data_IF_285701558720
#
_entry.id   IF_285701558720
#
_cell.length_a   1.000
_cell.length_b   1.000
_cell.length_c   1.000
_cell.angle_alpha   90.00
_cell.angle_beta   90.00
_cell.angle_gamma   90.00
#
_symmetry.space_group_name_H-M   'P 1'
#
loop_
_entity.id
_entity.type
_entity.pdbx_description
1 polymer ?
#
# COMPACT_ATOMS: atom_id res chain seq x y z
N UNK A 1 -8.73 -3.38 -12.63
CA UNK A 1 -8.37 -2.73 -11.28
C UNK A 1 -7.24 -2.28 -11.61
N UNK A 2 -7.49 -1.18 -11.44
CA UNK A 2 -6.63 0.55 -11.70
C UNK A 2 -6.05 1.05 -10.76
N UNK A 3 -4.84 0.83 -10.35
CA UNK A 3 -3.91 1.27 -9.03
C UNK A 3 -3.35 2.22 -9.62
N UNK A 4 -3.56 3.76 -9.28
CA UNK A 4 -3.20 5.36 -9.04
C UNK A 4 -2.14 5.48 -7.84
N UNK A 5 -1.10 5.86 -7.77
CA UNK A 5 0.01 5.82 -6.79
C UNK A 5 -0.08 7.70 -6.89
N UNK A 6 -0.42 7.73 -5.92
CA UNK A 6 0.21 9.59 -5.42
C UNK A 6 0.97 9.75 -4.28
N UNK A 7 1.86 10.33 -4.44
CA UNK A 7 3.20 10.65 -3.57
C UNK A 7 3.26 12.28 -2.89
N UNK A 8 3.26 11.89 -1.96
CA UNK A 8 3.65 13.21 -1.48
C UNK A 8 4.60 13.31 -0.40
N UNK A 9 5.37 14.22 -0.42
CA UNK A 9 6.99 14.37 0.27
C UNK A 9 6.81 15.48 1.37
N UNK A 10 6.47 15.26 2.60
CA UNK A 10 6.31 16.11 3.33
C UNK A 10 7.95 16.63 4.29
N UNK A 11 8.85 17.66 4.47
CA UNK A 11 9.98 17.78 4.99
C UNK A 11 9.51 18.29 6.49
N UNK A 12 9.65 17.40 7.33
CA UNK A 12 9.06 17.54 8.82
C UNK A 12 10.56 17.52 8.97
N UNK A 13 10.98 18.31 9.97
CA UNK A 13 12.57 18.70 10.68
C UNK A 13 13.50 17.16 10.93
N UNK A 14 14.42 17.32 9.85
CA UNK A 14 15.61 16.32 9.86
C UNK A 14 15.33 14.89 9.63
N UNK A 15 13.76 14.49 9.16
CA UNK A 15 13.84 13.11 8.83
C UNK A 15 12.48 13.14 7.25
N UNK A 16 13.14 12.61 6.80
CA UNK A 16 12.11 12.94 5.78
C UNK A 16 10.98 11.38 5.42
N UNK A 17 10.15 11.59 6.34
CA UNK A 17 9.04 10.52 6.01
C UNK A 17 8.66 11.39 4.83
N UNK A 18 8.04 10.30 3.64
CA UNK A 18 7.48 10.49 2.72
C UNK A 18 6.07 9.51 3.22
N UNK A 19 4.77 9.66 2.14
CA UNK A 19 3.69 9.13 2.17
C UNK A 19 3.18 8.80 0.86
N UNK A 20 3.13 7.32 0.98
CA UNK A 20 2.22 7.11 -0.68
C UNK A 20 1.00 6.53 -0.34
N UNK A 21 0.26 7.15 -1.24
CA UNK A 21 -1.29 6.77 -1.60
C UNK A 21 -1.31 5.93 -2.42
N UNK A 22 -1.95 4.95 -2.14
CA UNK A 22 -2.67 3.44 -3.17
C UNK A 22 -4.26 4.14 -3.24
N UNK A 23 -4.38 4.85 -3.94
CA UNK A 23 -5.88 4.85 -4.80
C UNK A 23 -6.54 3.43 -5.35
N UNK A 24 -7.43 2.85 -4.59
CA UNK A 24 -8.30 1.65 -5.32
C UNK A 24 -9.78 1.70 -5.79
N UNK A 25 -10.07 1.74 -6.61
CA UNK A 25 -11.44 2.16 -7.07
C UNK A 25 -12.35 1.05 -7.19
N UNK A 26 -12.17 0.14 -6.60
CA UNK A 26 -12.82 -1.54 -6.69
C UNK A 26 -13.12 -1.90 -4.81
N UNK A 27 -14.18 -1.39 -4.40
CA UNK A 27 -14.64 -2.19 -3.14
C UNK A 27 -14.01 -3.57 -2.70
N UNK A 28 -14.08 -4.88 -3.87
CA UNK A 28 -13.95 -5.92 -3.63
C UNK A 28 -12.62 -6.09 -3.24
N UNK A 29 -11.74 -5.32 -3.98
CA UNK A 29 -10.06 -5.47 -3.73
C UNK A 29 -9.73 -4.67 -2.96
N UNK A 30 -10.61 -3.65 -2.46
CA UNK A 30 -9.69 -3.17 -0.99
C UNK A 30 -10.54 -4.17 0.30
N UNK A 31 -11.30 -4.39 0.00
CA UNK A 31 -11.55 -5.69 1.23
C UNK A 31 -10.86 -6.99 0.87
N UNK A 32 -10.14 -7.49 0.35
CA UNK A 32 -9.55 -8.49 0.01
C UNK A 32 -7.83 -7.99 0.19
N UNK A 33 -7.69 -7.28 0.15
CA UNK A 33 -6.50 -6.26 0.94
C UNK A 33 -6.37 -6.27 2.29
N UNK A 34 -7.82 -5.38 2.67
CA UNK A 34 -8.00 -5.23 4.30
C UNK A 34 -7.93 -6.85 5.02
N UNK A 35 -8.45 -8.18 4.51
CA UNK A 35 -9.14 -8.85 5.16
C UNK A 35 -8.30 -10.52 4.52
N UNK A 36 -7.04 -10.31 4.48
CA UNK A 36 -6.39 -11.64 3.66
C UNK A 36 -6.50 -12.46 4.56
N UNK A 37 -6.69 -13.43 3.48
CA UNK A 37 -6.82 -15.08 3.72
C UNK A 37 -5.47 -15.77 3.68
N UNK A 38 -4.83 -17.27 4.03
CA UNK A 38 -3.96 -17.87 3.89
C UNK A 38 -4.84 -18.68 3.18
N UNK A 39 -4.89 -18.18 1.88
CA UNK A 39 -5.88 -19.26 0.32
C UNK A 39 -5.04 -18.83 -0.65
N UNK A 40 -4.87 -20.19 -1.89
CA UNK A 40 -4.07 -20.31 -2.84
C UNK A 40 -4.48 -19.19 -3.49
N UNK A 41 -5.98 -18.58 -4.19
CA UNK A 41 -6.27 -17.66 -4.74
C UNK A 41 -5.82 -15.79 -4.42
N UNK A 42 -5.07 -16.03 -3.28
CA UNK A 42 -4.76 -14.90 -2.62
C UNK A 42 -3.62 -14.28 -3.15
N UNK A 43 -2.20 -15.09 -3.74
CA UNK A 43 -1.29 -14.90 -3.86
C UNK A 43 -0.55 -13.25 -4.15
N UNK A 44 -1.71 -12.56 -5.25
CA UNK A 44 -1.69 -11.24 -5.50
C UNK A 44 -1.75 -10.36 -4.31
N UNK A 45 -2.53 -10.49 -3.67
CA UNK A 45 -2.92 -10.02 -2.55
C UNK A 45 -1.79 -9.98 -1.58
N UNK A 46 -0.90 -11.33 -0.98
CA UNK A 46 0.06 -11.03 -0.58
C UNK A 46 1.70 -10.44 -1.17
N UNK A 47 1.72 -10.50 -2.36
CA UNK A 47 2.74 -10.08 -3.15
C UNK A 47 2.58 -8.25 -2.94
N UNK A 48 0.95 -7.80 -2.85
CA UNK A 48 0.90 -6.23 -2.57
C UNK A 48 1.85 -5.88 -1.28
N UNK A 49 0.93 -7.16 -0.25
CA UNK A 49 1.60 -6.69 1.19
C UNK A 49 3.10 -6.97 1.21
N UNK A 50 3.80 -7.85 0.89
CA UNK A 50 4.82 -8.15 0.97
C UNK A 50 5.64 -6.74 0.32
N UNK A 51 5.45 -6.11 -0.99
CA UNK A 51 5.61 -5.03 -1.82
C UNK A 51 5.32 -4.10 -1.08
N UNK A 52 4.57 -3.87 0.16
CA UNK A 52 4.05 -2.55 1.06
C UNK A 52 4.80 -2.10 2.52
N UNK A 53 4.88 -3.72 3.01
CA UNK A 53 5.96 -4.04 3.61
C UNK A 53 7.75 -3.16 3.47
N UNK A 54 8.55 -3.81 1.97
CA UNK A 54 9.95 -2.94 1.35
C UNK A 54 9.54 -1.66 1.55
N UNK A 55 8.23 -1.30 1.07
CA UNK A 55 8.26 0.50 0.55
C UNK A 55 8.00 0.97 2.32
N UNK A 56 7.93 0.61 3.36
CA UNK A 56 7.47 0.87 4.47
C UNK A 56 8.99 0.95 4.94
N UNK A 57 9.41 -0.26 5.04
CA UNK A 57 11.47 -0.26 5.30
C UNK A 57 12.04 0.64 5.46
N UNK A 58 11.82 1.43 4.03
CA UNK A 58 11.97 3.19 2.70
C UNK A 58 12.08 3.78 3.96
N UNK A 59 11.21 3.84 4.82
CA UNK A 59 10.83 5.18 5.47
C UNK A 59 9.42 5.69 4.94
N UNK A 60 8.79 4.92 3.94
CA UNK A 60 7.86 5.51 3.00
C UNK A 60 6.74 5.41 4.00
N UNK A 61 5.67 5.53 4.63
CA UNK A 61 4.22 5.89 5.16
C UNK A 61 3.82 5.67 3.99
N UNK A 62 3.07 4.35 3.83
CA UNK A 62 2.07 3.62 2.62
C UNK A 62 0.30 3.71 3.23
N UNK A 63 -0.32 4.44 2.61
CA UNK A 63 -1.65 4.48 2.71
C UNK A 63 -2.60 3.90 1.53
N UNK A 64 -3.57 3.26 2.11
CA UNK A 64 -4.75 2.35 1.02
C UNK A 64 -5.70 2.95 1.31
N UNK A 65 -6.49 4.01 0.13
CA UNK A 65 -7.59 4.67 0.29
C UNK A 65 -8.67 3.88 -0.66
#
# INVERSE_FOLDING_TARGET
>A
MIFKLAHQRAIFRNQRQATATILCDSRSALQAIQNVRNRSGQRIIHAILQAATEVQAGHISLRLQ
#
